data_IF_737811060281
#
_entry.id   IF_737811060281
#
_cell.length_a   1.000
_cell.length_b   1.000
_cell.length_c   1.000
_cell.angle_alpha   90.00
_cell.angle_beta   90.00
_cell.angle_gamma   90.00
#
_symmetry.space_group_name_H-M   'P 1'
#
loop_
_entity.id
_entity.type
_entity.pdbx_description
1 polymer ?
#
# COMPACT_ATOMS: atom_id res chain seq x y z
N UNK A 1 -8.45 -8.81 14.73
CA UNK A 1 -8.85 -9.26 13.61
C UNK A 1 -8.45 -10.57 13.34
N UNK A 2 -9.19 -11.85 13.32
CA UNK A 2 -8.70 -12.72 12.76
C UNK A 2 -7.76 -12.81 10.86
N UNK A 3 -6.86 -13.56 10.82
CA UNK A 3 -6.12 -13.29 10.11
C UNK A 3 -6.39 -14.01 8.67
N UNK A 4 -7.70 -14.54 8.53
CA UNK A 4 -8.59 -15.37 7.67
C UNK A 4 -9.39 -14.02 7.35
N UNK A 5 -9.94 -13.45 7.91
CA UNK A 5 -11.11 -12.09 7.45
C UNK A 5 -10.06 -10.74 6.45
N UNK A 6 -9.02 -10.65 7.07
CA UNK A 6 -8.02 -9.58 6.51
C UNK A 6 -7.93 -10.22 5.13
N UNK A 7 -7.12 -11.37 4.88
CA UNK A 7 -6.96 -12.16 3.48
C UNK A 7 -8.22 -11.54 2.76
N UNK A 8 -9.41 -12.17 3.06
CA UNK A 8 -10.63 -12.68 2.52
C UNK A 8 -10.96 -10.80 1.77
N UNK A 9 -10.76 -10.09 2.84
CA UNK A 9 -10.98 -8.76 2.54
C UNK A 9 -10.27 -8.23 1.39
N UNK A 10 -8.96 -8.46 1.29
CA UNK A 10 -7.62 -8.05 0.04
C UNK A 10 -8.29 -8.66 -1.09
N UNK A 11 -8.65 -10.23 -1.25
CA UNK A 11 -9.16 -10.87 -2.04
C UNK A 11 -10.29 -10.14 -2.63
N UNK A 12 -11.18 -9.61 -2.12
CA UNK A 12 -12.44 -9.08 -2.21
C UNK A 12 -12.48 -7.65 -3.30
N UNK A 13 -11.44 -7.26 -2.70
CA UNK A 13 -10.95 -5.88 -3.35
C UNK A 13 -10.29 -6.17 -4.83
N UNK A 14 -9.05 -6.96 -4.60
CA UNK A 14 -8.01 -7.62 -6.00
C UNK A 14 -9.77 -7.77 -6.74
N UNK A 15 -11.02 -8.61 -6.69
CA UNK A 15 -11.20 -9.17 -8.15
C UNK A 15 -12.03 -7.85 -8.13
N UNK A 16 -12.62 -7.05 -7.13
CA UNK A 16 -13.12 -5.53 -7.53
C UNK A 16 -12.88 -4.63 -8.19
N UNK A 17 -11.24 -4.30 -8.60
CA UNK A 17 -10.11 -3.74 -9.14
C UNK A 17 -9.69 -4.27 -10.22
N UNK A 18 -9.82 -6.19 -10.57
CA UNK A 18 -10.09 -6.53 -12.21
C UNK A 18 -11.33 -6.54 -12.65
N UNK A 19 -12.47 -6.51 -11.97
CA UNK A 19 -13.99 -6.36 -12.46
C UNK A 19 -14.49 -4.83 -12.68
N UNK A 20 -13.76 -3.69 -11.87
CA UNK A 20 -14.34 -2.38 -11.99
C UNK A 20 -14.23 -1.68 -13.10
N UNK A 21 -15.36 -1.48 -14.11
CA UNK A 21 -15.74 -0.96 -15.40
C UNK A 21 -15.37 0.63 -15.46
N UNK A 22 -15.74 1.01 -13.82
CA UNK A 22 -15.42 2.76 -13.63
C UNK A 22 -14.29 2.83 -13.02
N UNK A 23 -13.59 4.34 -13.66
CA UNK A 23 -12.22 4.70 -12.57
C UNK A 23 -12.74 4.91 -11.36
N UNK A 24 -14.36 5.77 -10.78
CA UNK A 24 -14.01 5.71 -9.64
C UNK A 24 -14.27 4.62 -8.73
N UNK A 25 -15.00 3.37 -9.07
CA UNK A 25 -14.89 2.40 -8.53
C UNK A 25 -13.33 1.59 -8.70
N UNK A 26 -12.48 1.88 -9.44
CA UNK A 26 -10.94 1.13 -8.89
C UNK A 26 -10.48 2.38 -8.15
N UNK A 27 -10.85 3.77 -8.19
CA UNK A 27 -9.87 4.28 -7.30
C UNK A 27 -10.42 4.16 -5.99
N UNK A 28 -11.77 3.66 -5.58
CA UNK A 28 -12.09 3.48 -4.26
C UNK A 28 -11.64 2.49 -3.86
N UNK A 29 -12.07 1.48 -4.36
CA UNK A 29 -11.07 -0.01 -4.18
C UNK A 29 -9.20 0.04 -3.87
N UNK A 30 -8.72 0.93 -4.89
CA UNK A 30 -7.37 1.26 -4.24
C UNK A 30 -7.13 1.89 -2.87
N UNK A 31 -8.02 2.76 -2.98
CA UNK A 31 -7.94 3.46 -1.55
C UNK A 31 -8.22 2.70 -0.34
N UNK A 32 -9.31 1.74 -0.56
CA UNK A 32 -9.48 0.83 0.18
C UNK A 32 -7.97 0.07 0.86
N UNK A 33 -7.69 -0.48 -0.39
CA UNK A 33 -6.43 -1.58 -0.46
C UNK A 33 -4.92 -0.77 -0.02
N UNK A 34 -4.80 0.88 0.16
CA UNK A 34 -3.75 1.15 0.73
C UNK A 34 -4.45 1.44 2.02
N UNK A 35 -4.96 1.60 2.20
CA UNK A 35 -5.69 1.81 4.19
C UNK A 35 -5.02 0.14 4.42
N UNK A 36 -5.15 -1.10 4.12
CA UNK A 36 -4.53 -1.99 4.21
C UNK A 36 -3.55 -2.76 3.90
N UNK A 37 -3.07 -2.14 3.41
CA UNK A 37 -1.67 -2.29 2.60
C UNK A 37 0.05 -2.78 3.48
N UNK A 38 -0.53 -1.57 4.40
CA UNK A 38 0.70 -1.12 6.18
C UNK A 38 0.47 -2.65 6.76
N UNK A 39 -0.41 -3.51 6.75
CA UNK A 39 -0.77 -4.43 7.57
C UNK A 39 -0.41 -5.74 6.64
N UNK A 40 -0.05 -5.77 5.30
CA UNK A 40 -0.31 -7.30 4.27
C UNK A 40 0.88 -8.13 4.81
N UNK A 41 0.69 -9.29 4.90
CA UNK A 41 1.76 -10.28 4.74
C UNK A 41 2.23 -10.56 3.72
N UNK A 42 3.76 -10.64 3.07
CA UNK A 42 4.64 -10.78 2.11
C UNK A 42 3.82 -11.93 1.28
N UNK A 43 2.81 -13.04 1.53
CA UNK A 43 2.09 -13.80 0.34
C UNK A 43 1.47 -12.96 -0.47
N UNK A 44 0.52 -12.02 0.35
CA UNK A 44 -0.60 -11.38 -0.42
C UNK A 44 -0.44 -10.27 -0.84
N UNK A 45 1.20 -9.38 -0.47
CA UNK A 45 1.67 -8.68 -1.44
C UNK A 45 1.96 -8.84 -3.10
N UNK A 46 2.44 -10.27 -3.39
CA UNK A 46 2.97 -10.41 -4.53
C UNK A 46 1.47 -10.29 -5.51
N UNK A 47 0.48 -10.53 -5.74
CA UNK A 47 -0.89 -10.31 -6.09
C UNK A 47 -1.06 -8.86 -5.95
N UNK A 48 -1.10 -8.08 -5.25
CA UNK A 48 -1.25 -6.83 -5.35
C UNK A 48 -0.03 -5.82 -6.15
N UNK A 49 0.81 -6.14 -5.95
CA UNK A 49 2.14 -5.70 -6.60
C UNK A 49 1.60 -5.96 -8.30
N UNK A 50 1.33 -7.16 -8.90
CA UNK A 50 0.93 -7.34 -10.53
C UNK A 50 -0.44 -6.44 -10.86
N UNK A 51 -1.17 -6.61 -9.35
CA UNK A 51 -2.69 -5.70 -10.02
C UNK A 51 -2.36 -4.48 -9.91
N UNK A 52 -1.56 -3.85 -9.43
CA UNK A 52 -1.62 -2.37 -8.97
C UNK A 52 -0.63 -1.91 -10.56
N UNK A 53 0.41 -3.07 -10.82
CA UNK A 53 1.38 -2.39 -12.27
C UNK A 53 0.16 -2.66 -13.67
N UNK A 54 -0.59 -3.49 -13.60
CA UNK A 54 -2.03 -4.04 -14.78
C UNK A 54 -2.51 -2.07 -14.26
N UNK A 55 -2.67 -1.84 -13.48
CA UNK A 55 -3.46 -0.17 -13.23
C UNK A 55 -3.13 0.74 -13.49
N UNK A 56 -1.68 0.34 -13.51
CA UNK A 56 -0.75 1.63 -14.04
C UNK A 56 -0.35 1.77 -15.20
N UNK A 57 -0.18 0.57 -15.59
CA UNK A 57 -0.20 0.17 -17.51
C UNK A 57 -1.64 0.58 -18.49
N UNK A 58 -2.84 0.45 -17.81
CA UNK A 58 -3.99 0.39 -18.33
C UNK A 58 -4.46 1.80 -18.24
N UNK A 59 -4.57 2.64 -16.85
CA UNK A 59 -4.81 4.06 -17.01
C UNK A 59 -3.67 4.85 -16.57
N UNK A 60 -3.03 4.70 -17.58
CA UNK A 60 -2.04 6.04 -17.97
C UNK A 60 -2.14 7.45 -17.65
N UNK A 61 -3.43 7.72 -17.99
CA UNK A 61 -3.94 9.68 -18.16
C UNK A 61 -5.05 9.65 -16.69
N UNK A 62 -4.68 8.76 -15.82
CA UNK A 62 -5.23 9.02 -14.38
C UNK A 62 -4.45 9.17 -13.61
N UNK A 63 -3.73 10.37 -13.34
CA UNK A 63 -2.75 10.54 -12.44
C UNK A 63 -3.27 10.33 -10.81
N UNK A 64 -4.52 10.45 -10.33
CA UNK A 64 -5.04 10.27 -9.20
C UNK A 64 -4.75 8.52 -8.45
N UNK A 65 -5.17 7.86 -9.60
CA UNK A 65 -5.62 6.63 -9.50
C UNK A 65 -3.46 5.66 -9.47
N UNK A 66 -2.89 6.29 -10.25
CA UNK A 66 -1.50 6.40 -10.19
C UNK A 66 -0.94 6.39 -9.23
N UNK A 67 -0.93 7.76 -8.32
CA UNK A 67 -0.42 7.94 -7.25
C UNK A 67 -0.81 7.41 -6.57
N UNK A 68 -2.01 6.75 -6.22
CA UNK A 68 -3.25 5.86 -5.21
C UNK A 68 -2.12 4.48 -5.11
N UNK A 69 -1.84 4.11 -6.63
CA UNK A 69 -1.04 2.41 -6.82
C UNK A 69 0.14 2.96 -5.99
N UNK A 70 1.29 3.82 -6.81
CA UNK A 70 2.23 3.94 -6.32
C UNK A 70 2.99 4.18 -4.75
N UNK A 71 1.72 4.78 -4.30
CA UNK A 71 1.75 4.65 -2.73
C UNK A 71 1.68 3.70 -1.87
N UNK A 72 0.33 2.88 -2.46
CA UNK A 72 0.55 1.73 -2.01
C UNK A 72 1.44 0.28 -1.91
N UNK A 73 1.87 0.82 -3.70
CA UNK A 73 3.37 -0.23 -3.88
C UNK A 73 4.15 0.17 -2.44
N UNK A 74 4.40 1.44 -2.40
CA UNK A 74 5.24 1.99 -1.03
C UNK A 74 5.08 1.16 -0.26
N UNK A 75 3.48 1.11 0.66
CA UNK A 75 3.69 0.66 1.59
C UNK A 75 3.81 -0.71 2.04
N UNK A 76 3.92 -1.83 0.59
CA UNK A 76 3.87 -3.38 0.56
C UNK A 76 5.29 -3.61 0.70
N UNK A 77 5.80 -2.18 0.23
CA UNK A 77 7.39 -2.57 -0.41
C UNK A 77 8.37 -2.28 1.16
N UNK A 78 7.72 -1.33 2.12
CA UNK A 78 8.21 -0.40 3.40
C UNK A 78 7.39 -1.40 4.40
N UNK A 79 6.54 -2.31 3.98
CA UNK A 79 6.09 -2.86 5.51
C UNK A 79 7.13 -4.15 6.27
N UNK A 80 8.34 -4.29 5.01
CA UNK A 80 9.59 -4.82 6.04
C UNK A 80 10.53 -4.28 7.30
N UNK A 81 10.59 -2.50 6.53
CA UNK A 81 11.54 -1.89 7.40
C UNK A 81 10.72 -0.85 8.55
N UNK A 82 9.39 -1.33 9.43
CA UNK A 82 8.72 -0.34 10.20
C UNK A 82 8.68 -1.21 11.76
N UNK A 83 8.93 -2.49 11.32
CA UNK A 83 8.59 -3.67 12.66
C UNK A 83 9.45 -3.59 13.61
N UNK A 84 10.87 -2.72 13.24
CA UNK A 84 11.95 -2.85 14.20
C UNK A 84 13.16 -1.46 13.97
N UNK A 85 12.78 -0.61 15.19
CA UNK A 85 13.70 0.80 15.15
C UNK A 85 13.48 1.96 14.34
N UNK A 86 13.57 3.03 15.48
CA UNK A 86 14.36 4.09 15.16
C UNK A 86 13.17 5.23 14.76
N UNK A 87 12.27 5.72 15.09
CA UNK A 87 11.71 7.12 15.53
C UNK A 87 12.93 7.43 15.95
N UNK A 88 14.26 8.14 15.16
CA UNK A 88 14.95 9.18 15.10
C UNK A 88 15.04 9.87 16.19
N UNK A 89 15.55 9.83 17.27
CA UNK A 89 16.28 10.71 18.30
C UNK A 89 17.25 11.47 17.93
N UNK A 90 17.54 11.37 16.70
CA UNK A 90 18.10 11.83 16.10
C UNK A 90 18.87 13.57 16.54
N UNK A 91 17.63 14.25 16.92
CA UNK A 91 17.38 15.50 17.29
C UNK A 91 17.80 16.08 18.78
N UNK A 92 18.10 15.18 19.67
CA UNK A 92 18.46 15.52 21.21
C UNK A 92 19.98 15.16 21.31
N UNK A 93 21.18 14.88 21.03
CA UNK A 93 22.23 14.38 21.03
C UNK A 93 23.43 15.54 20.31
N UNK A 94 22.89 15.79 19.23
CA UNK A 94 24.00 16.64 18.49
C UNK A 94 24.24 18.40 19.17
N UNK A 95 22.97 18.35 19.99
CA UNK A 95 23.30 20.08 20.93
C UNK A 95 24.41 19.81 22.09
N UNK A 96 25.04 18.47 22.61
CA UNK A 96 25.25 18.44 23.79
C UNK A 96 26.90 17.98 23.56
N UNK A 97 27.30 18.05 21.92
CA UNK A 97 29.28 17.81 21.85
C UNK A 97 29.45 19.05 21.61
N UNK A 98 29.19 20.46 21.80
CA UNK A 98 29.78 22.15 21.96
C UNK A 98 29.36 22.45 23.00
N UNK A 99 30.11 22.15 24.33
CA UNK A 99 29.99 23.04 25.76
C UNK A 99 31.07 22.72 26.44
#
# INVERSE_FOLDING_TARGET
MHPVAFRKAIERLCDRLQSARCVGDRRDAVHALKALSKKCELEVGNRIVTLLANIIQGDRTDLELIRLALQTLTNLITNDVDSDEEQLNLSKDITIQFT
#
